data_IF_085138223860
#
_entry.id   IF_085138223860
#
_cell.length_a   1.000
_cell.length_b   1.000
_cell.length_c   1.000
_cell.angle_alpha   90.00
_cell.angle_beta   90.00
_cell.angle_gamma   90.00
#
_symmetry.space_group_name_H-M   'P 1'
#
loop_
_entity.id
_entity.type
_entity.pdbx_description
1 polymer ?
#
# COMPACT_ATOMS: atom_id res chain seq x y z
N UNK A 1 -23.46 47.37 -63.23
CA UNK A 1 -21.83 47.20 -63.84
C UNK A 1 -21.20 46.05 -62.64
N UNK A 2 -20.62 44.77 -63.54
CA UNK A 2 -20.24 43.83 -62.62
C UNK A 2 -18.43 44.19 -62.86
N UNK A 3 -18.46 43.90 -61.51
CA UNK A 3 -16.68 44.19 -61.27
C UNK A 3 -16.63 42.29 -61.34
N UNK A 4 -14.93 42.52 -61.88
CA UNK A 4 -14.92 40.77 -62.38
C UNK A 4 -14.08 39.90 -60.85
N UNK A 5 -15.20 38.99 -60.52
CA UNK A 5 -14.34 38.04 -59.29
C UNK A 5 -13.43 37.44 -59.60
N UNK A 6 -12.51 37.37 -60.17
CA UNK A 6 -12.04 36.86 -61.02
C UNK A 6 -10.09 37.27 -60.15
N UNK A 7 -10.43 38.74 -59.83
CA UNK A 7 -8.98 38.96 -59.08
C UNK A 7 -9.08 39.09 -57.27
N UNK A 8 -9.99 38.17 -57.00
CA UNK A 8 -9.93 38.13 -55.53
C UNK A 8 -9.17 36.96 -55.11
N UNK A 9 -9.72 35.98 -55.85
CA UNK A 9 -8.75 34.50 -55.77
C UNK A 9 -7.18 34.39 -56.40
N UNK A 10 -7.10 35.13 -57.72
CA UNK A 10 -5.78 34.96 -57.63
C UNK A 10 -4.75 35.66 -56.76
N UNK A 11 -4.90 36.92 -55.74
CA UNK A 11 -4.59 37.41 -55.38
C UNK A 11 -4.16 36.65 -54.10
N UNK A 12 -5.17 35.93 -53.29
CA UNK A 12 -5.05 35.10 -52.26
C UNK A 12 -4.12 33.66 -52.87
N UNK A 13 -4.13 33.26 -53.81
CA UNK A 13 -3.26 32.26 -53.92
C UNK A 13 -2.02 32.45 -54.14
N UNK A 14 -1.66 33.87 -54.84
CA UNK A 14 -0.49 34.41 -54.83
C UNK A 14 0.69 35.01 -53.40
N UNK A 15 -0.53 35.15 -52.68
CA UNK A 15 -0.52 35.04 -50.88
C UNK A 15 -0.24 34.05 -50.44
N UNK A 16 -0.61 32.79 -50.10
CA UNK A 16 -0.44 31.57 -50.57
C UNK A 16 0.64 30.84 -50.70
N UNK A 17 1.09 30.64 -51.72
CA UNK A 17 2.52 30.43 -52.65
C UNK A 17 2.86 31.70 -51.99
N UNK A 18 3.73 32.82 -51.54
CA UNK A 18 4.25 33.44 -51.14
C UNK A 18 5.15 33.36 -49.50
N UNK A 19 4.24 33.11 -49.41
CA UNK A 19 4.07 32.18 -47.49
C UNK A 19 4.50 31.20 -47.74
N UNK A 20 3.66 30.02 -48.27
CA UNK A 20 4.55 28.59 -48.34
C UNK A 20 6.06 28.66 -48.65
N UNK A 21 5.94 29.43 -49.71
CA UNK A 21 7.58 29.60 -50.23
C UNK A 21 8.25 30.19 -49.26
N UNK A 22 8.29 30.95 -48.53
CA UNK A 22 8.97 31.49 -47.61
C UNK A 22 8.72 30.42 -45.67
N UNK A 23 7.76 29.90 -45.85
CA UNK A 23 8.13 29.00 -44.73
C UNK A 23 8.80 27.73 -44.98
N UNK A 24 8.34 26.90 -46.36
CA UNK A 24 9.82 26.07 -46.63
C UNK A 24 11.04 26.10 -46.75
N UNK A 25 11.40 27.86 -47.16
CA UNK A 25 12.35 28.22 -47.39
C UNK A 25 13.43 28.39 -45.78
N UNK A 26 12.14 28.77 -44.59
CA UNK A 26 12.64 28.80 -43.28
C UNK A 26 12.86 27.44 -42.68
N UNK A 27 12.00 26.58 -43.08
CA UNK A 27 12.49 24.89 -43.02
C UNK A 27 13.53 24.27 -43.23
N UNK A 28 14.48 24.92 -44.59
CA UNK A 28 15.21 24.37 -45.13
C UNK A 28 16.48 25.27 -44.57
N UNK A 29 16.25 25.97 -44.16
CA UNK A 29 17.55 26.90 -43.41
C UNK A 29 17.92 26.82 -42.16
N UNK A 30 16.72 25.97 -41.68
CA UNK A 30 17.26 25.36 -39.91
C UNK A 30 18.01 23.86 -39.86
N UNK A 31 19.47 24.38 -40.09
CA UNK A 31 20.60 23.61 -39.73
C UNK A 31 20.77 22.89 -38.43
N UNK A 32 19.24 22.22 -38.52
CA UNK A 32 18.96 21.24 -36.81
C UNK A 32 20.71 20.55 -37.74
N UNK A 33 21.09 20.26 -36.05
CA UNK A 33 22.31 19.80 -35.86
C UNK A 33 22.25 17.87 -36.43
N UNK A 34 22.91 17.71 -36.84
CA UNK A 34 22.54 16.26 -37.53
C UNK A 34 22.34 15.00 -35.85
N UNK A 35 22.57 15.05 -34.84
CA UNK A 35 22.36 14.71 -33.49
C UNK A 35 21.14 14.64 -33.87
N UNK A 36 20.33 15.57 -33.58
CA UNK A 36 19.23 16.50 -33.15
C UNK A 36 18.33 15.78 -34.56
N UNK A 37 18.34 15.71 -35.58
CA UNK A 37 17.76 15.23 -36.83
C UNK A 37 17.79 13.69 -36.77
N UNK A 38 19.07 12.70 -36.10
CA UNK A 38 19.11 11.73 -36.13
C UNK A 38 18.08 11.27 -35.02
N UNK A 39 18.03 11.63 -33.97
CA UNK A 39 16.80 11.71 -32.68
C UNK A 39 15.44 11.62 -32.82
N UNK A 40 15.09 12.92 -33.40
CA UNK A 40 14.19 13.01 -34.48
C UNK A 40 13.39 11.62 -35.13
N UNK A 41 14.41 11.19 -35.95
CA UNK A 41 13.96 9.48 -36.62
C UNK A 41 14.19 8.81 -35.72
N UNK A 42 14.97 8.58 -35.09
CA UNK A 42 14.93 7.39 -33.90
C UNK A 42 13.54 7.54 -33.09
N UNK A 43 13.29 8.62 -32.54
CA UNK A 43 11.90 8.80 -32.16
C UNK A 43 10.80 8.50 -32.80
N UNK A 44 10.97 9.28 -33.80
CA UNK A 44 9.58 8.91 -34.87
C UNK A 44 9.40 7.50 -35.33
N UNK A 45 10.21 6.55 -35.04
CA UNK A 45 9.89 5.14 -35.41
C UNK A 45 10.04 4.39 -34.03
N UNK A 46 10.64 4.59 -32.76
CA UNK A 46 10.40 4.38 -31.54
C UNK A 46 9.27 4.74 -30.72
N UNK A 47 8.10 6.04 -30.92
CA UNK A 47 7.58 6.23 -30.67
C UNK A 47 6.07 5.42 -30.45
N UNK A 48 5.79 5.51 -31.38
CA UNK A 48 4.71 3.74 -32.05
C UNK A 48 4.61 3.02 -31.82
N UNK A 49 6.08 2.57 -31.95
CA UNK A 49 6.45 1.19 -31.53
C UNK A 49 6.27 0.80 -29.77
N UNK A 50 6.87 2.04 -29.08
CA UNK A 50 6.45 1.89 -27.63
C UNK A 50 5.35 2.13 -26.76
N UNK A 51 4.46 2.74 -27.51
CA UNK A 51 3.01 3.01 -27.14
C UNK A 51 2.04 1.96 -28.02
N UNK A 52 2.32 1.04 -28.70
CA UNK A 52 1.53 -0.35 -29.44
C UNK A 52 1.59 -1.38 -28.73
N UNK A 53 3.53 -1.82 -28.47
CA UNK A 53 3.90 -3.10 -28.22
C UNK A 53 2.69 -3.18 -26.58
N UNK A 54 2.72 -2.18 -25.63
CA UNK A 54 1.98 -2.44 -24.05
C UNK A 54 0.81 -3.76 -24.61
N UNK A 55 -0.05 -2.75 -25.62
CA UNK A 55 -1.38 -3.55 -26.07
C UNK A 55 -1.55 -4.43 -26.46
N UNK A 56 -0.35 -4.89 -27.22
CA UNK A 56 -0.25 -6.76 -27.03
C UNK A 56 0.50 -7.47 -25.89
N UNK A 57 1.03 -6.66 -25.08
CA UNK A 57 1.20 -7.44 -24.08
C UNK A 57 0.87 -7.61 -23.01
N UNK A 58 -0.39 -6.41 -22.75
CA UNK A 58 -1.28 -6.01 -21.80
C UNK A 58 -2.45 -5.89 -21.67
N UNK A 59 -2.94 -5.75 -23.44
CA UNK A 59 -4.58 -5.52 -23.67
C UNK A 59 -4.62 -7.16 -24.17
N UNK A 60 -5.51 -7.84 -23.42
CA UNK A 60 -6.21 -8.90 -22.96
C UNK A 60 -6.53 -9.24 -24.52
N UNK A 61 -6.57 -10.75 -25.03
CA UNK A 61 -7.65 -11.26 -25.06
C UNK A 61 -9.19 -10.66 -24.79
N UNK A 62 -10.34 -10.37 -26.37
CA UNK A 62 -11.61 -10.63 -25.49
C UNK A 62 -12.04 -12.05 -25.81
N UNK A 63 -11.66 -12.09 -24.41
CA UNK A 63 -12.82 -13.48 -23.76
C UNK A 63 -13.91 -12.82 -23.19
N UNK A 64 -14.70 -13.13 -24.04
CA UNK A 64 -16.30 -12.93 -23.78
C UNK A 64 -16.35 -13.52 -22.33
N UNK A 65 -17.09 -12.72 -21.13
CA UNK A 65 -17.54 -13.22 -20.09
C UNK A 65 -18.79 -14.14 -19.85
N UNK A 66 -18.33 -15.16 -19.88
CA UNK A 66 -18.84 -16.55 -19.91
C UNK A 66 -19.16 -16.49 -18.40
N UNK A 67 -20.35 -16.16 -17.89
CA UNK A 67 -20.64 -15.99 -16.63
C UNK A 67 -21.06 -17.57 -16.44
N UNK A 68 -20.49 -18.11 -15.67
CA UNK A 68 -20.03 -19.84 -14.49
C UNK A 68 -21.17 -20.05 -14.45
N UNK A 69 -21.88 -20.91 -14.63
CA UNK A 69 -23.61 -21.03 -13.66
C UNK A 69 -22.81 -21.93 -13.00
N UNK A 70 -22.44 -22.65 -12.96
CA UNK A 70 -21.51 -23.49 -11.84
C UNK A 70 -21.01 -23.02 -11.20
N UNK A 71 -20.46 -21.90 -10.97
CA UNK A 71 -19.90 -20.83 -9.78
C UNK A 71 -21.06 -20.25 -9.18
N UNK A 72 -22.24 -20.14 -9.72
CA UNK A 72 -23.42 -19.17 -8.98
C UNK A 72 -24.68 -19.89 -8.50
N UNK A 73 -24.15 -21.78 -8.87
CA UNK A 73 -24.76 -22.87 -8.23
C UNK A 73 -24.15 -23.13 -6.70
N UNK A 74 -22.97 -23.00 -7.23
CA UNK A 74 -21.93 -23.12 -5.92
C UNK A 74 -22.10 -22.08 -4.74
N UNK A 75 -22.22 -21.16 -5.15
CA UNK A 75 -22.88 -19.95 -3.99
C UNK A 75 -24.52 -19.86 -3.57
N UNK A 76 -25.39 -20.50 -3.80
CA UNK A 76 -26.95 -21.16 -4.02
C UNK A 76 -27.13 -22.16 -3.03
N UNK A 77 -26.11 -23.20 -2.81
CA UNK A 77 -26.12 -24.24 -1.74
C UNK A 77 -26.73 -23.86 -0.74
N UNK A 78 -28.01 -24.46 0.38
CA UNK A 78 -28.63 -23.93 1.13
C UNK A 78 -27.41 -23.75 2.56
N UNK A 79 -27.01 -22.98 3.52
CA UNK A 79 -26.11 -22.67 4.83
C UNK A 79 -27.00 -23.27 5.83
N UNK A 80 -27.46 -24.92 5.69
CA UNK A 80 -28.05 -25.38 7.10
C UNK A 80 -29.67 -26.31 6.69
N UNK A 81 -29.52 -27.20 7.05
CA UNK A 81 -30.97 -27.69 7.35
C UNK A 81 -31.50 -27.43 8.90
N UNK A 82 -32.39 -26.89 8.72
CA UNK A 82 -33.32 -27.05 10.09
C UNK A 82 -33.75 -28.27 10.64
N UNK A 83 -33.27 -29.18 11.64
CA UNK A 83 -34.11 -30.13 11.59
C UNK A 83 -35.08 -29.62 13.00
N UNK A 84 -36.42 -29.69 13.22
CA UNK A 84 -37.23 -28.98 14.40
C UNK A 84 -38.11 -30.36 14.29
N UNK A 85 -36.97 -30.77 15.91
CA UNK A 85 -37.05 -31.76 16.38
C UNK A 85 -39.27 -32.51 17.23
N UNK A 86 -39.31 -33.32 16.89
CA UNK A 86 -40.03 -34.27 17.55
C UNK A 86 -39.49 -34.70 18.78
N UNK A 87 -40.44 -34.86 19.94
CA UNK A 87 -39.91 -35.47 21.44
C UNK A 87 -39.22 -36.82 21.53
N UNK A 88 -38.39 -37.16 22.14
CA UNK A 88 -37.05 -38.21 22.34
C UNK A 88 -38.44 -39.42 23.23
N UNK A 89 -37.90 -40.29 23.02
CA UNK A 89 -37.66 -41.37 24.12
C UNK A 89 -36.32 -41.84 24.48
N UNK A 90 -36.25 -42.43 25.94
CA UNK A 90 -35.12 -42.68 26.21
C UNK A 90 -33.86 -44.06 26.25
N UNK A 91 -32.77 -43.25 26.03
CA UNK A 91 -31.62 -44.60 26.71
C UNK A 91 -30.82 -44.89 25.59
N UNK A 92 -29.84 -44.76 26.03
CA UNK A 92 -28.37 -45.43 24.87
C UNK A 92 -27.12 -44.40 25.23
N UNK A 93 -26.13 -45.22 25.98
CA UNK A 93 -25.01 -44.51 26.29
C UNK A 93 -23.96 -44.55 25.01
N UNK A 94 -23.44 -42.87 25.26
CA UNK A 94 -21.92 -42.57 24.82
C UNK A 94 -21.85 -43.85 23.42
N UNK A 95 -21.46 -43.33 22.12
CA UNK A 95 -20.05 -43.01 21.33
C UNK A 95 -19.91 -41.56 20.76
N UNK A 96 -19.21 -40.55 21.27
CA UNK A 96 -19.41 -39.37 21.16
C UNK A 96 -18.53 -39.31 20.54
N UNK A 97 -17.99 -39.58 19.01
CA UNK A 97 -17.36 -38.94 17.95
C UNK A 97 -17.63 -37.57 17.99
N UNK A 98 -16.09 -37.00 18.36
CA UNK A 98 -16.24 -35.31 18.58
C UNK A 98 -15.09 -34.75 17.56
N UNK A 99 -15.83 -35.51 16.54
CA UNK A 99 -15.52 -34.69 15.01
C UNK A 99 -16.08 -33.81 15.01
N UNK A 100 -16.85 -32.94 15.77
CA UNK A 100 -16.94 -31.51 15.80
C UNK A 100 -15.84 -30.50 15.59
N UNK A 101 -15.82 -30.11 14.28
CA UNK A 101 -14.64 -29.31 13.67
C UNK A 101 -15.71 -27.94 14.00
N UNK A 102 -14.88 -27.02 14.28
CA UNK A 102 -14.90 -26.06 14.28
C UNK A 102 -15.44 -25.47 12.68
N UNK A 103 -15.83 -24.60 12.38
CA UNK A 103 -16.57 -24.16 10.86
C UNK A 103 -15.11 -23.71 10.70
N UNK A 104 -14.62 -24.36 9.09
CA UNK A 104 -13.30 -24.42 8.70
C UNK A 104 -13.09 -23.18 8.46
N UNK A 105 -11.54 -22.75 9.07
CA UNK A 105 -11.32 -21.12 8.75
C UNK A 105 -10.93 -21.51 7.34
N UNK A 106 -11.69 -20.10 6.49
CA UNK A 106 -11.62 -19.89 5.13
C UNK A 106 -10.33 -19.26 4.68
N UNK A 107 -9.12 -20.06 4.77
CA UNK A 107 -8.01 -19.47 4.16
C UNK A 107 -7.69 -18.77 2.83
N UNK A 108 -8.84 -19.17 2.09
CA UNK A 108 -8.62 -18.45 0.84
C UNK A 108 -9.34 -16.95 1.19
N UNK A 109 -9.98 -17.13 1.46
CA UNK A 109 -11.30 -15.68 1.60
C UNK A 109 -10.50 -14.93 2.50
N UNK A 110 -9.26 -15.22 3.36
CA UNK A 110 -8.28 -14.26 3.72
C UNK A 110 -7.31 -13.89 3.54
N UNK A 111 -6.61 -14.81 2.66
CA UNK A 111 -6.11 -14.47 1.50
C UNK A 111 -5.72 -13.28 0.51
N UNK A 112 -7.30 -13.67 0.09
CA UNK A 112 -7.90 -12.86 -0.88
C UNK A 112 -8.36 -11.29 -0.41
N UNK A 113 -8.39 -10.92 0.71
CA UNK A 113 -8.90 -10.26 1.55
C UNK A 113 -7.75 -9.13 1.87
N UNK A 114 -6.70 -9.92 2.21
CA UNK A 114 -5.52 -9.05 2.69
C UNK A 114 -4.33 -9.43 2.38
N UNK A 115 -3.76 -10.61 2.14
CA UNK A 115 -2.18 -11.14 1.79
C UNK A 115 -2.74 -11.16 0.00
N UNK A 116 -3.09 -11.21 -0.51
CA UNK A 116 -3.33 -11.11 -2.14
C UNK A 116 -2.84 -9.35 -2.47
N UNK A 117 -3.24 -8.44 -1.91
CA UNK A 117 -2.57 -7.03 -2.14
C UNK A 117 -1.28 -7.03 -2.13
N UNK A 118 -0.32 -7.91 -1.45
CA UNK A 118 1.45 -7.70 -2.19
C UNK A 118 1.45 -9.28 -2.41
N UNK A 119 1.06 -10.49 -2.21
CA UNK A 119 1.23 -11.64 -2.88
C UNK A 119 0.84 -11.70 -4.46
N UNK A 120 -0.25 -11.30 -4.78
CA UNK A 120 -0.87 -11.26 -5.62
C UNK A 120 -0.14 -10.81 -7.19
N UNK A 121 0.81 -9.54 -6.72
CA UNK A 121 1.34 -8.77 -7.88
C UNK A 121 3.23 -9.13 -7.59
N UNK A 122 3.29 -9.23 -6.49
CA UNK A 122 4.69 -9.30 -5.85
C UNK A 122 5.30 -8.11 -5.73
N UNK A 123 4.25 -7.53 -5.19
CA UNK A 123 5.23 -6.45 -4.18
C UNK A 123 5.60 -5.86 -3.41
N UNK A 124 6.89 -5.63 -3.93
CA UNK A 124 7.83 -5.25 -2.91
C UNK A 124 9.01 -6.72 -2.42
N UNK A 125 9.16 -7.32 -3.95
CA UNK A 125 9.48 -8.35 -4.17
C UNK A 125 8.90 -9.57 -2.74
N UNK A 126 7.92 -9.23 -2.40
CA UNK A 126 7.16 -10.40 -1.65
C UNK A 126 7.05 -11.43 -3.17
N UNK A 127 6.96 -13.17 -2.82
CA UNK A 127 7.05 -14.64 -2.95
C UNK A 127 5.43 -14.08 -4.01
N UNK A 128 5.61 -14.32 -5.20
CA UNK A 128 4.17 -14.17 -5.83
C UNK A 128 3.09 -15.32 -5.55
N UNK A 129 1.73 -15.12 -5.49
CA UNK A 129 0.97 -16.73 -5.82
C UNK A 129 0.92 -17.39 -7.14
N UNK A 130 1.16 -18.62 -6.19
CA UNK A 130 1.86 -19.43 -7.66
C UNK A 130 3.22 -19.62 -7.54
N UNK A 131 3.93 -18.38 -7.35
CA UNK A 131 5.58 -19.13 -7.81
C UNK A 131 5.98 -20.24 -7.08
N UNK A 132 5.90 -21.20 -7.20
CA UNK A 132 6.97 -22.46 -6.76
C UNK A 132 8.37 -22.32 -6.56
N UNK A 133 9.37 -21.76 -7.60
CA UNK A 133 10.67 -20.87 -7.44
C UNK A 133 10.65 -20.24 -6.27
N UNK A 134 9.89 -19.30 -6.25
CA UNK A 134 9.90 -18.22 -5.30
C UNK A 134 9.54 -18.27 -3.92
N UNK A 135 8.39 -19.70 -3.62
CA UNK A 135 8.29 -20.16 -2.46
C UNK A 135 9.22 -21.25 -1.79
N UNK A 136 9.75 -21.82 -3.02
CA UNK A 136 10.76 -23.02 -2.49
C UNK A 136 11.59 -22.52 -2.00
N UNK A 137 12.79 -21.77 -2.85
CA UNK A 137 13.32 -21.16 -1.92
C UNK A 137 13.16 -20.29 -0.60
N UNK A 138 12.38 -19.89 -0.08
CA UNK A 138 11.95 -19.55 1.03
C UNK A 138 11.54 -20.52 2.05
N UNK A 139 11.26 -21.45 1.67
CA UNK A 139 10.97 -22.63 2.48
C UNK A 139 12.35 -23.41 3.12
N UNK A 140 13.44 -23.50 1.58
CA UNK A 140 14.38 -23.98 1.86
C UNK A 140 15.62 -23.08 3.07
N UNK A 141 15.17 -21.91 2.43
CA UNK A 141 16.02 -20.77 3.40
C UNK A 141 15.15 -20.81 4.98
N UNK A 142 14.36 -21.22 5.32
CA UNK A 142 13.70 -21.21 6.90
C UNK A 142 14.03 -22.79 7.19
N UNK A 143 14.12 -23.15 6.49
CA UNK A 143 14.71 -25.04 6.83
C UNK A 143 13.25 -25.71 7.20
N UNK A 144 12.05 -25.62 7.84
CA UNK A 144 10.60 -25.75 7.75
C UNK A 144 9.84 -25.13 6.93
N UNK A 145 8.38 -25.12 7.45
CA UNK A 145 7.02 -24.78 7.44
C UNK A 145 6.60 -23.69 9.11
N UNK A 146 7.43 -24.25 9.89
CA UNK A 146 7.10 -23.72 11.33
C UNK A 146 7.53 -22.27 11.24
N UNK A 147 9.19 -22.56 10.72
CA UNK A 147 10.12 -21.30 10.88
C UNK A 147 9.45 -20.44 9.40
N UNK A 148 9.33 -20.70 8.54
CA UNK A 148 8.39 -19.84 7.81
C UNK A 148 7.50 -19.01 8.22
N UNK A 149 6.36 -20.16 9.12
CA UNK A 149 5.39 -19.70 9.71
C UNK A 149 5.65 -18.30 10.46
N UNK A 150 6.45 -18.77 11.43
CA UNK A 150 6.90 -18.29 12.78
C UNK A 150 7.56 -16.71 12.73
N UNK A 151 8.49 -16.62 10.90
CA UNK A 151 9.04 -15.33 10.60
C UNK A 151 7.49 -14.64 10.15
N UNK A 152 7.27 -15.33 9.75
CA UNK A 152 5.60 -14.21 8.79
C UNK A 152 4.83 -13.67 10.27
N UNK A 153 5.02 -14.20 11.14
CA UNK A 153 4.34 -14.03 12.49
C UNK A 153 4.72 -13.33 13.46
N UNK A 154 6.26 -12.77 12.86
CA UNK A 154 6.98 -11.83 13.22
C UNK A 154 7.22 -10.21 12.61
N UNK A 155 6.61 -10.80 11.27
CA UNK A 155 6.73 -9.87 9.95
C UNK A 155 8.41 -10.11 9.60
N UNK A 156 8.18 -9.14 8.62
CA UNK A 156 9.70 -9.73 7.86
C UNK A 156 9.65 -8.60 6.82
N UNK A 157 10.71 -7.62 6.87
CA UNK A 157 11.08 -6.47 6.08
C UNK A 157 9.68 -5.39 5.81
N UNK A 158 9.43 -5.67 4.43
CA UNK A 158 7.87 -4.65 4.46
C UNK A 158 6.63 -5.46 4.51
N UNK A 159 6.73 -7.05 4.61
CA UNK A 159 5.51 -7.93 5.59
C UNK A 159 5.46 -7.41 7.05
N UNK A 160 4.58 -6.82 7.54
CA UNK A 160 3.85 -6.96 8.62
C UNK A 160 3.72 -8.02 9.26
N UNK A 161 3.75 -8.10 10.85
CA UNK A 161 3.22 -8.92 11.73
C UNK A 161 1.77 -9.75 10.78
N UNK A 162 2.04 -11.36 11.10
CA UNK A 162 0.75 -11.83 10.18
C UNK A 162 0.13 -11.74 8.27
N UNK A 163 0.81 -10.63 8.38
CA UNK A 163 0.94 -9.78 7.21
C UNK A 163 -0.39 -8.51 7.23
N UNK A 164 -0.52 -8.27 8.37
CA UNK A 164 -1.26 -7.39 8.70
C UNK A 164 -2.75 -8.35 8.75
N UNK A 165 -3.32 -9.47 9.36
CA UNK A 165 -4.68 -10.05 9.18
C UNK A 165 -5.02 -10.14 11.19
N UNK A 166 -5.93 -9.79 11.59
CA UNK A 166 -6.37 -9.96 12.82
C UNK A 166 -6.80 -11.35 13.25
N UNK A 167 -5.88 -12.43 13.53
CA UNK A 167 -6.46 -14.03 12.81
C UNK A 167 -5.28 -14.78 13.91
N UNK A 168 -5.50 -15.55 14.21
CA UNK A 168 -4.89 -16.55 14.87
C UNK A 168 -3.41 -17.30 14.80
N UNK A 169 -2.53 -17.85 15.10
CA UNK A 169 -1.60 -18.09 15.13
C UNK A 169 -1.57 -19.59 14.09
N UNK A 170 -2.57 -19.78 14.33
CA UNK A 170 -2.87 -21.39 13.56
C UNK A 170 -3.96 -21.13 12.18
N UNK A 171 -4.29 -19.58 12.44
CA UNK A 171 -5.20 -19.35 11.13
C UNK A 171 -4.44 -18.67 10.12
N UNK A 172 -3.19 -18.42 10.62
CA UNK A 172 -2.10 -17.69 9.89
C UNK A 172 -1.70 -18.84 9.25
N UNK A 173 -1.04 -19.96 9.94
CA UNK A 173 -0.39 -21.18 9.36
C UNK A 173 -1.18 -21.52 8.41
N UNK A 174 -2.18 -21.68 8.68
CA UNK A 174 -3.20 -22.21 7.99
C UNK A 174 -3.47 -20.87 6.64
N UNK A 175 -3.36 -20.27 6.18
CA UNK A 175 -3.02 -19.34 4.84
C UNK A 175 -1.71 -19.66 4.30
N UNK A 176 -0.59 -19.70 5.25
CA UNK A 176 0.29 -20.13 4.85
C UNK A 176 0.76 -21.67 3.62
N UNK A 177 0.14 -22.27 4.95
CA UNK A 177 0.14 -23.71 3.77
C UNK A 177 -1.13 -23.59 2.59
N UNK A 178 -2.05 -23.17 2.68
CA UNK A 178 -2.51 -22.61 1.36
C UNK A 178 -1.67 -21.87 -0.02
N UNK A 179 -0.95 -20.67 1.01
CA UNK A 179 0.18 -20.24 -0.47
C UNK A 179 0.89 -21.01 -1.07
N UNK A 180 1.36 -22.30 -0.37
CA UNK A 180 2.39 -23.27 -0.64
C UNK A 180 1.83 -24.44 -1.30
N UNK A 181 0.59 -24.64 -0.78
CA UNK A 181 -0.15 -25.68 -2.14
C UNK A 181 -0.34 -25.02 -3.28
N UNK A 182 -0.86 -23.50 -3.46
CA UNK A 182 -1.50 -23.00 -4.64
C UNK A 182 0.32 -22.45 -5.48
N UNK A 183 1.52 -22.71 -4.62
CA UNK A 183 2.32 -22.75 -5.55
C UNK A 183 3.06 -23.86 -5.80
N UNK A 184 2.21 -24.96 -5.68
CA UNK A 184 2.61 -26.61 -5.57
C UNK A 184 3.39 -27.13 -5.12
N UNK A 185 3.52 -27.07 -3.85
CA UNK A 185 4.66 -27.72 -2.53
C UNK A 185 3.98 -28.02 -1.61
N UNK A 186 3.30 -29.17 -1.88
CA UNK A 186 2.66 -30.11 -0.66
C UNK A 186 3.31 -29.73 0.88
N UNK A 187 2.51 -29.17 1.59
CA UNK A 187 2.79 -29.84 2.78
C UNK A 187 1.65 -30.27 3.40
N UNK A 188 2.48 -31.72 4.42
CA UNK A 188 0.99 -32.74 4.64
C UNK A 188 0.57 -31.70 5.64
N UNK A 189 -0.94 -31.68 5.37
CA UNK A 189 -2.03 -31.15 6.49
C UNK A 189 -1.62 -30.98 7.67
N UNK A 190 -2.47 -30.63 8.03
CA UNK A 190 -2.85 -29.77 9.67
C UNK A 190 -3.00 -31.33 10.68
N UNK A 191 -2.34 -31.07 11.66
CA UNK A 191 -3.16 -31.41 12.59
C UNK A 191 -2.21 -32.95 13.71
N UNK A 192 -1.25 -32.47 13.95
CA UNK A 192 -0.43 -32.96 15.03
C UNK A 192 0.28 -31.94 16.17
N UNK A 193 0.06 -32.15 17.44
CA UNK A 193 0.67 -31.35 18.41
C UNK A 193 2.06 -32.35 18.85
N UNK A 194 3.28 -31.75 18.89
CA UNK A 194 4.31 -32.55 18.74
C UNK A 194 4.77 -31.69 20.72
N UNK A 195 5.21 -31.93 21.83
CA UNK A 195 4.85 -31.41 23.00
C UNK A 195 6.12 -30.58 23.56
N UNK A 196 6.28 -29.72 24.08
CA UNK A 196 6.89 -28.36 24.82
C UNK A 196 7.73 -29.96 26.20
N UNK A 197 8.71 -30.46 25.99
CA UNK A 197 10.07 -30.81 27.18
C UNK A 197 11.03 -31.03 26.51
N UNK A 198 11.75 -30.95 27.58
CA UNK A 198 12.16 -30.48 28.89
C UNK A 198 13.62 -31.07 28.94
N UNK A 199 14.63 -30.61 28.58
CA UNK A 199 16.24 -30.14 29.24
C UNK A 199 17.15 -31.83 29.71
N UNK A 200 18.35 -31.18 29.83
CA UNK A 200 19.70 -32.05 29.67
C UNK A 200 20.21 -33.41 28.93
N UNK A 201 21.50 -33.42 28.66
CA UNK A 201 22.90 -33.13 29.42
C UNK A 201 23.25 -34.75 29.22
N UNK A 202 24.85 -34.67 29.12
CA UNK A 202 25.78 -34.15 28.13
C UNK A 202 26.63 -35.14 28.18
N UNK A 203 27.88 -35.30 27.31
CA UNK A 203 29.21 -35.10 27.16
C UNK A 203 30.06 -34.52 26.26
N UNK A 204 30.91 -33.43 27.10
CA UNK A 204 32.20 -33.13 25.91
C UNK A 204 33.50 -33.80 26.81
N UNK A 205 34.64 -33.96 26.61
CA UNK A 205 35.70 -32.41 26.67
C UNK A 205 36.26 -32.45 25.37
N UNK A 206 37.63 -31.90 25.52
CA UNK A 206 38.04 -30.47 26.07
C UNK A 206 38.84 -29.42 25.07
N UNK A 207 39.41 -28.36 25.50
CA UNK A 207 39.84 -27.68 27.02
C UNK A 207 40.47 -26.41 26.53
N UNK A 208 40.77 -25.19 27.12
CA UNK A 208 41.70 -24.38 27.51
C UNK A 208 42.46 -23.53 26.55
N UNK A 209 42.71 -21.62 27.08
CA UNK A 209 42.77 -21.58 28.71
C UNK A 209 42.83 -19.58 28.22
N UNK A 210 42.19 -19.14 28.75
CA UNK A 210 42.42 -17.50 29.70
C UNK A 210 42.28 -16.17 29.31
N UNK A 211 42.04 -15.11 29.15
CA UNK A 211 41.97 -14.80 30.26
C UNK A 211 42.85 -13.59 30.54
N UNK A 212 41.93 -11.88 30.64
CA UNK A 212 41.99 -11.28 31.95
C UNK A 212 40.69 -10.37 32.06
N UNK A 213 40.62 -9.00 33.18
CA UNK A 213 39.65 -7.90 33.25
C UNK A 213 40.82 -7.12 33.57
N UNK A 214 40.14 -5.58 33.91
CA UNK A 214 39.14 -5.46 34.83
C UNK A 214 38.51 -4.14 33.93
N UNK A 215 38.20 -2.94 34.38
CA UNK A 215 36.82 -2.82 35.79
C UNK A 215 36.03 -1.93 36.02
N UNK A 216 35.33 -1.82 37.19
CA UNK A 216 34.66 -0.27 37.24
C UNK A 216 35.28 0.92 38.22
N UNK A 217 34.70 1.51 38.91
CA UNK A 217 33.41 2.14 38.84
C UNK A 217 33.10 3.82 39.52
N UNK A 218 31.99 4.50 39.33
CA UNK A 218 31.79 5.13 40.52
C UNK A 218 32.01 6.55 40.32
N UNK A 219 30.46 7.32 39.61
CA UNK A 219 30.07 8.58 39.95
C UNK A 219 31.08 9.65 40.99
N UNK A 220 30.24 10.95 40.41
CA UNK A 220 30.32 11.93 41.60
C UNK A 220 30.27 13.84 40.83
N UNK A 221 29.04 13.95 41.49
CA UNK A 221 28.62 15.76 41.38
C UNK A 221 28.16 16.63 39.67
N UNK A 222 27.65 17.25 40.17
CA UNK A 222 27.49 18.48 39.22
C UNK A 222 27.53 19.89 39.75
N UNK A 223 27.57 20.94 39.41
CA UNK A 223 26.71 21.85 39.97
C UNK A 223 26.09 22.93 39.18
N UNK A 224 24.74 23.70 39.61
CA UNK A 224 23.47 24.63 39.09
C UNK A 224 24.59 25.52 38.92
N UNK A 225 23.57 26.49 38.38
CA UNK A 225 22.61 27.32 38.98
C UNK A 225 22.06 28.26 37.33
N UNK A 226 20.70 28.28 37.26
CA UNK A 226 19.76 29.18 38.11
C UNK A 226 18.43 29.36 37.61
N UNK A 227 17.12 29.49 38.15
CA UNK A 227 15.97 29.30 38.18
C UNK A 227 15.48 30.84 38.03
N UNK A 228 14.31 31.05 37.19
CA UNK A 228 12.95 32.17 37.68
C UNK A 228 12.31 31.24 36.66
N UNK A 229 11.02 30.88 37.36
CA UNK A 229 9.51 30.58 37.25
C UNK A 229 8.73 32.30 37.80
N UNK A 230 7.37 32.65 37.08
CA UNK A 230 6.50 33.23 37.34
C UNK A 230 5.22 32.55 36.81
N UNK A 231 4.19 32.79 37.42
CA UNK A 231 3.13 31.87 37.14
C UNK A 231 2.14 32.83 36.01
N UNK A 232 1.37 32.35 35.46
CA UNK A 232 -0.63 32.64 34.90
C UNK A 232 -1.12 33.69 35.52
N UNK A 233 -2.44 34.05 34.65
CA UNK A 233 -3.30 33.21 33.80
C UNK A 233 -3.85 33.88 32.94
N UNK A 234 -4.81 32.80 32.22
CA UNK A 234 -6.39 33.23 31.89
C UNK A 234 -6.62 34.44 30.50
N UNK A 235 -7.29 33.59 29.69
CA UNK A 235 -8.37 33.66 28.76
C UNK A 235 -9.15 34.62 27.71
N UNK A 236 -9.34 33.84 26.76
CA UNK A 236 -10.34 34.42 26.19
C UNK A 236 -10.28 35.89 25.06
N UNK A 237 -10.78 35.88 24.12
CA UNK A 237 -11.70 35.85 22.89
C UNK A 237 -11.40 36.92 21.62
N UNK A 238 -11.26 36.06 20.53
CA UNK A 238 -11.75 36.61 18.73
C UNK A 238 -11.39 37.29 18.57
N UNK A 239 -10.64 37.72 17.61
CA UNK A 239 -11.29 38.37 15.85
C UNK A 239 -11.32 37.56 14.90
N UNK A 240 -12.82 37.72 14.45
CA UNK A 240 -13.07 36.57 12.76
C UNK A 240 -12.80 37.13 11.72
N UNK A 241 -12.41 36.85 10.53
CA UNK A 241 -12.31 37.30 9.53
C UNK A 241 -13.02 36.50 8.37
N UNK A 242 -13.79 36.92 7.62
CA UNK A 242 -15.00 36.29 6.99
C UNK A 242 -14.03 35.52 5.72
N UNK A 243 -14.28 34.35 5.47
CA UNK A 243 -14.66 33.29 4.35
C UNK A 243 -14.49 34.24 2.61
N UNK A 244 -13.53 33.33 1.88
CA UNK A 244 -13.79 33.13 0.56
C UNK A 244 -13.92 31.67 0.49
N UNK A 245 -15.50 31.95 0.30
CA UNK A 245 -15.92 30.42 0.68
C UNK A 245 -15.66 29.56 -0.63
N UNK A 246 -15.11 28.40 -0.46
CA UNK A 246 -15.75 27.49 -2.02
C UNK A 246 -16.94 26.55 -1.40
N UNK A 247 -17.66 26.64 -1.82
CA UNK A 247 -18.64 25.74 -1.23
C UNK A 247 -18.44 24.39 -0.98
N UNK A 248 -17.58 23.50 0.42
CA UNK A 248 -17.72 22.38 0.23
C UNK A 248 -19.22 21.69 0.58
N UNK A 249 -18.90 20.30 -0.03
CA UNK A 249 -20.28 19.58 0.01
C UNK A 249 -20.57 19.68 1.43
N UNK A 250 -21.30 18.60 1.91
CA UNK A 250 -21.55 17.94 3.36
C UNK A 250 -20.60 17.50 3.58
N UNK A 251 -19.38 17.65 4.29
CA UNK A 251 -18.73 16.71 5.20
C UNK A 251 -19.42 15.60 5.69
N UNK A 252 -19.02 14.45 4.65
CA UNK A 252 -19.41 12.93 5.04
C UNK A 252 -19.36 12.70 6.45
N UNK A 253 -20.78 12.48 7.82
CA UNK A 253 -20.26 12.21 9.32
C UNK A 253 -20.17 11.16 9.16
N UNK A 254 -20.17 10.32 8.23
CA UNK A 254 -19.64 9.11 8.22
C UNK A 254 -17.98 8.29 7.93
N UNK A 255 -17.39 9.42 6.86
CA UNK A 255 -16.05 9.65 6.96
C UNK A 255 -15.02 8.90 8.16
N UNK A 256 -14.15 8.23 7.99
CA UNK A 256 -13.39 7.64 9.04
C UNK A 256 -11.42 8.51 8.50
N UNK A 257 -11.41 8.96 8.66
CA UNK A 257 -9.92 9.61 8.14
C UNK A 257 -8.88 8.32 8.84
N UNK A 258 -8.99 8.07 10.29
CA UNK A 258 -8.17 7.33 10.87
C UNK A 258 -8.05 5.87 10.15
N UNK A 259 -9.35 5.32 9.77
CA UNK A 259 -9.69 4.13 9.16
C UNK A 259 -8.81 4.22 7.66
N UNK A 260 -9.02 5.24 6.90
CA UNK A 260 -8.13 5.40 5.62
C UNK A 260 -6.53 5.94 5.90
N UNK A 261 -6.01 6.39 6.87
CA UNK A 261 -5.01 6.23 7.17
C UNK A 261 -4.29 4.68 7.72
N UNK A 262 -5.10 4.08 8.59
CA UNK A 262 -4.36 3.16 8.63
C UNK A 262 -4.32 2.18 7.55
N UNK A 263 -4.96 2.03 6.54
CA UNK A 263 -4.95 1.48 5.57
C UNK A 263 -4.40 1.97 4.09
N UNK A 264 -3.58 2.70 4.14
CA UNK A 264 -2.64 3.18 2.91
C UNK A 264 -1.78 4.19 3.48
N UNK A 265 -1.94 5.38 4.40
CA UNK A 265 -1.17 6.49 4.90
C UNK A 265 0.15 5.71 5.85
N UNK A 266 -0.33 5.31 7.01
CA UNK A 266 0.39 4.57 7.87
C UNK A 266 1.72 3.79 7.06
N UNK A 267 2.12 3.28 6.23
CA UNK A 267 3.06 2.49 5.52
C UNK A 267 3.85 3.66 5.39
N UNK A 268 4.19 4.47 4.98
CA UNK A 268 4.79 5.52 4.89
C UNK A 268 5.08 6.54 6.30
N UNK A 269 4.05 6.82 6.76
CA UNK A 269 3.61 8.23 7.96
C UNK A 269 3.64 7.71 9.37
N UNK A 270 4.04 6.39 9.31
CA UNK A 270 4.05 5.67 11.06
C UNK A 270 5.54 5.84 11.04
N UNK A 271 6.13 5.41 10.29
CA UNK A 271 7.67 5.35 10.59
C UNK A 271 8.33 6.48 9.39
N UNK A 272 8.01 7.17 8.81
CA UNK A 272 8.61 8.51 8.40
C UNK A 272 9.14 8.21 7.03
N UNK A 273 8.98 6.79 6.02
CA UNK A 273 9.50 6.22 5.38
C UNK A 273 9.46 7.63 3.91
N UNK A 274 10.87 7.32 3.42
CA UNK A 274 11.36 7.94 2.27
C UNK A 274 11.01 9.37 2.51
N UNK A 275 11.57 9.78 3.52
CA UNK A 275 11.10 11.31 4.65
C UNK A 275 9.74 12.38 4.55
N UNK A 276 9.01 11.15 4.72
CA UNK A 276 7.71 11.32 4.74
C UNK A 276 7.55 11.86 6.19
N UNK A 277 6.81 13.21 6.81
CA UNK A 277 6.74 13.81 7.98
C UNK A 277 5.90 12.54 8.91
N UNK A 278 6.10 12.20 10.33
CA UNK A 278 5.55 11.11 10.96
C UNK A 278 4.18 11.80 11.74
N UNK A 279 3.31 10.96 11.52
CA UNK A 279 2.28 11.16 12.59
C UNK A 279 3.06 11.42 14.18
N UNK A 280 2.30 12.41 14.80
CA UNK A 280 2.77 12.93 15.94
C UNK A 280 3.87 13.90 15.99
N UNK A 281 4.77 14.07 14.72
CA UNK A 281 5.55 14.68 14.93
C UNK A 281 5.18 16.66 14.15
N UNK A 282 5.11 16.54 15.62
CA UNK A 282 4.69 18.64 15.29
C UNK A 282 5.69 19.29 14.91
N UNK A 283 6.73 19.00 14.89
CA UNK A 283 7.92 19.75 14.49
C UNK A 283 7.68 19.97 12.74
N UNK A 284 8.22 18.77 12.83
CA UNK A 284 7.99 18.25 10.68
C UNK A 284 6.67 18.92 10.58
N UNK A 285 5.13 18.13 10.96
CA UNK A 285 3.86 18.90 10.01
C UNK A 285 4.19 20.57 10.49
N UNK A 286 4.49 21.44 11.21
CA UNK A 286 4.67 22.85 11.45
C UNK A 286 5.25 23.07 10.06
N UNK A 287 6.73 22.89 10.15
CA UNK A 287 7.43 23.42 9.24
C UNK A 287 6.68 23.13 7.53
N UNK A 288 6.23 21.98 7.39
CA UNK A 288 5.24 21.88 6.23
C UNK A 288 4.05 22.95 6.04
N UNK A 289 3.48 23.08 7.37
CA UNK A 289 2.40 24.10 6.76
C UNK A 289 2.70 25.66 6.91
N UNK A 290 3.80 25.65 7.67
CA UNK A 290 4.46 27.04 7.36
C UNK A 290 4.90 27.08 5.83
N UNK A 291 5.94 26.25 5.77
CA UNK A 291 5.96 26.33 4.09
C UNK A 291 4.82 26.07 2.63
N UNK A 292 3.76 25.73 3.20
CA UNK A 292 3.37 25.37 2.41
C UNK A 292 1.87 26.78 1.80
N UNK A 293 1.81 27.62 3.16
CA UNK A 293 1.36 28.73 2.80
C UNK A 293 0.10 28.81 4.12
N UNK A 294 -0.12 27.50 4.73
CA UNK A 294 -1.30 27.40 5.58
C UNK A 294 -1.87 26.44 4.91
N UNK A 295 -3.25 25.59 5.41
CA UNK A 295 -3.98 24.09 5.82
C UNK A 295 -3.89 23.86 3.90
N UNK A 296 -4.72 24.62 3.35
CA UNK A 296 -4.95 24.48 1.66
C UNK A 296 -4.30 24.72 0.84
N UNK A 297 -2.78 24.64 1.19
CA UNK A 297 -1.59 24.79 0.58
C UNK A 297 -1.32 23.09 0.85
N UNK A 298 -1.14 22.90 1.84
CA UNK A 298 -0.31 21.56 1.87
C UNK A 298 -1.66 20.51 1.46
N UNK A 299 -2.89 20.59 1.60
CA UNK A 299 -4.19 19.96 0.68
C UNK A 299 -3.62 19.78 -0.34
N UNK A 300 -3.32 21.16 -1.23
CA UNK A 300 -3.00 21.06 -2.38
C UNK A 300 -1.79 20.45 -3.10
N UNK A 301 -0.55 20.10 -2.03
CA UNK A 301 0.42 19.37 -2.19
C UNK A 301 0.14 18.17 -2.61
N UNK A 302 -0.32 17.57 -1.44
CA UNK A 302 -0.96 16.57 -1.38
C UNK A 302 -1.49 16.09 -2.23
N UNK A 303 -2.90 16.63 -2.39
CA UNK A 303 -3.56 16.06 -3.80
C UNK A 303 -2.61 15.86 -4.83
N UNK A 304 -1.57 16.63 -5.62
CA UNK A 304 -0.84 16.48 -6.38
C UNK A 304 -0.08 16.07 -6.49
N UNK A 305 0.39 15.50 -4.94
CA UNK A 305 1.53 14.53 -5.09
C UNK A 305 2.91 14.98 -4.67
N UNK A 306 3.61 14.86 -4.28
CA UNK A 306 4.96 15.75 -3.49
C UNK A 306 6.20 14.48 -3.03
N UNK A 307 7.54 14.63 -3.71
CA UNK A 307 8.24 13.76 -3.58
C UNK A 307 8.15 12.02 -3.87
N UNK A 308 8.30 11.47 -2.93
CA UNK A 308 7.72 10.17 -3.37
C UNK A 308 6.51 10.06 -2.83
N UNK A 309 5.62 11.03 -2.56
CA UNK A 309 4.32 10.70 -2.29
C UNK A 309 3.57 10.76 -3.36
N UNK A 310 2.75 9.66 -3.79
CA UNK A 310 1.36 9.83 -4.83
C UNK A 310 0.34 10.89 -4.66
N UNK A 311 -0.45 11.10 -6.01
CA UNK A 311 -1.21 12.40 -5.65
C UNK A 311 -2.62 11.17 -4.94
N UNK A 312 -2.86 12.46 -3.79
CA UNK A 312 -3.70 12.03 -2.64
C UNK A 312 -3.05 10.88 -1.94
N UNK A 313 -2.11 10.77 -1.68
CA UNK A 313 -1.37 9.37 -1.11
C UNK A 313 -1.54 8.11 -1.97
N UNK A 314 -2.17 8.31 -2.93
CA UNK A 314 -1.99 6.76 -3.87
C UNK A 314 -3.77 6.57 -3.00
N UNK A 315 -4.95 7.49 -2.45
CA UNK A 315 -6.36 6.78 -2.12
C UNK A 315 -7.19 7.42 -3.27
N UNK A 316 -8.14 6.59 -3.44
CA UNK A 316 -9.08 7.02 -4.17
C UNK A 316 -10.61 8.40 -3.93
N UNK A 317 -9.45 8.44 -2.42
CA UNK A 317 -10.87 9.93 -1.99
C UNK A 317 -10.82 10.93 -2.62
N UNK A 318 -12.10 11.46 -2.28
CA UNK A 318 -12.60 13.01 -3.22
C UNK A 318 -11.51 14.11 -2.34
N UNK A 319 -11.52 15.45 -2.70
CA UNK A 319 -10.63 15.79 -2.28
C UNK A 319 -11.15 16.61 -0.68
N UNK A 320 -12.38 16.49 -0.70
CA UNK A 320 -12.94 17.19 0.86
C UNK A 320 -12.34 16.09 2.07
N UNK A 321 -12.43 14.66 1.74
CA UNK A 321 -11.95 13.50 2.29
C UNK A 321 -10.88 13.77 2.60
N UNK A 322 -9.96 14.15 1.29
CA UNK A 322 -8.19 14.27 0.93
C UNK A 322 -8.14 15.60 2.30
N UNK A 323 -8.82 16.40 2.43
CA UNK A 323 -8.67 17.66 3.11
C UNK A 323 -8.76 16.93 4.82
N UNK A 324 -9.86 16.46 4.97
CA UNK A 324 -10.05 15.92 6.34
C UNK A 324 -9.39 15.22 7.06
N UNK A 325 -8.63 14.09 5.69
CA UNK A 325 -7.29 13.10 6.10
C UNK A 325 -6.14 14.43 6.38
N UNK A 326 -5.89 15.18 6.02
CA UNK A 326 -4.38 16.08 6.45
C UNK A 326 -5.07 16.36 7.68
N UNK A 327 -6.37 17.29 7.79
CA UNK A 327 -6.63 18.04 9.15
C UNK A 327 -6.45 16.89 10.65
N UNK A 328 -6.80 15.50 10.20
CA UNK A 328 -6.37 14.19 11.22
C UNK A 328 -5.02 14.37 11.36
N UNK A 329 -4.32 14.37 10.38
CA UNK A 329 -2.66 14.45 10.17
C UNK A 329 -2.49 15.15 11.42
N UNK A 330 -2.89 16.67 11.28
CA UNK A 330 -2.02 17.96 12.02
C UNK A 330 -2.82 17.62 13.21
N UNK A 331 -4.47 16.99 13.65
CA UNK A 331 -4.72 16.95 15.15
C UNK A 331 -3.60 15.97 15.66
N UNK A 332 -3.54 14.94 14.98
CA UNK A 332 -2.69 13.80 15.52
C UNK A 332 -1.22 14.33 15.86
N UNK A 333 -1.54 15.47 15.80
CA UNK A 333 0.70 16.06 15.64
C UNK A 333 0.35 16.60 16.55
N UNK A 334 -1.04 17.34 16.78
CA UNK A 334 -0.95 18.34 17.86
C UNK A 334 -0.51 20.18 17.62
N UNK A 335 -1.13 20.07 16.04
CA UNK A 335 -0.64 20.88 14.76
C UNK A 335 -1.63 22.29 15.03
N UNK A 336 -1.64 23.18 15.43
CA UNK A 336 -2.78 24.29 15.07
C UNK A 336 -2.59 24.42 13.68
N UNK A 337 -3.94 24.92 13.09
CA UNK A 337 -3.60 24.75 11.78
C UNK A 337 -5.57 25.78 11.39
#
# INVERSE_FOLDING_TARGET
MLAPSGRICDNLHRKFLKNFRKWSIIMAQTDIPQKTKIIMTIAALFMPVFLILPFFFWGGEDDSITIDKELQASRLAPVGQLTVGAPAPAGGAAVADAGSSAPAFDAKGEYDKICAACHGSGLMGAPKFGDTAAWQARLDKHGSLDALVKQGIQGLGSMPPKGGAGISDEQFHDVVVYLLENANIPQGGSGAAAPAAGDSSAAAPAAEAKTEAPATEAKIEAPAVADSSAAAPAAEAKTEVAAAGGASAPRDPNFNPQGEYDKLCATCHAIGLMNAPKLGDSAAWKERLDKAGGLDGLVQQGIKGINAMPPKGGSTVNDDQFHDLVVFFLDKSDVAH
#
